data_IF_317761393380
#
_entry.id   IF_317761393380
#
_cell.length_a   1.000
_cell.length_b   1.000
_cell.length_c   1.000
_cell.angle_alpha   90.00
_cell.angle_beta   90.00
_cell.angle_gamma   90.00
#
_symmetry.space_group_name_H-M   'P 1'
#
loop_
_entity.id
_entity.type
_entity.pdbx_description
1 polymer ?
#
# COMPACT_ATOMS: atom_id res chain seq x y z
N UNK A 1 3.49 -38.13 -5.27
CA UNK A 1 2.96 -38.29 -3.90
C UNK A 1 1.56 -38.64 -3.62
N UNK A 2 1.22 -39.30 -2.54
CA UNK A 2 0.00 -39.45 -2.44
C UNK A 2 -1.16 -38.27 -1.55
N UNK A 3 -2.15 -38.52 -1.62
CA UNK A 3 -3.50 -37.34 -0.58
C UNK A 3 -2.87 -37.66 1.16
N UNK A 4 -2.62 -38.84 1.06
CA UNK A 4 -2.43 -39.47 2.33
C UNK A 4 -0.65 -39.46 3.07
N UNK A 5 -0.08 -39.39 1.60
CA UNK A 5 1.79 -39.09 2.28
C UNK A 5 1.84 -36.92 2.89
N UNK A 6 0.76 -36.35 1.72
CA UNK A 6 1.11 -34.80 2.11
C UNK A 6 0.39 -34.58 3.24
N UNK A 7 -0.60 -35.12 3.92
CA UNK A 7 -0.84 -35.06 5.06
C UNK A 7 -0.58 -35.55 6.55
N UNK A 8 0.15 -36.19 6.11
CA UNK A 8 1.21 -36.63 7.26
C UNK A 8 2.17 -35.60 7.77
N UNK A 9 2.18 -34.59 7.07
CA UNK A 9 3.37 -33.00 6.95
C UNK A 9 2.40 -32.25 7.14
N UNK A 10 1.60 -32.29 6.96
CA UNK A 10 0.65 -30.67 7.51
C UNK A 10 -0.59 -31.36 7.38
N UNK A 11 -1.22 -30.78 8.43
CA UNK A 11 -2.49 -31.18 9.39
C UNK A 11 -3.96 -30.52 8.80
N UNK A 12 -3.67 -29.73 7.63
CA UNK A 12 -5.21 -29.00 7.14
C UNK A 12 -4.28 -28.40 5.63
N UNK A 13 -5.77 -28.27 5.34
CA UNK A 13 -4.63 -27.65 3.63
C UNK A 13 -4.81 -26.21 3.79
N UNK A 14 -5.16 -25.81 4.66
CA UNK A 14 -4.39 -23.82 4.98
C UNK A 14 -3.44 -24.10 5.49
N UNK A 15 -2.93 -25.02 5.99
CA UNK A 15 -1.23 -25.38 6.35
C UNK A 15 -0.60 -25.73 5.08
N UNK A 16 -0.68 -26.94 4.34
CA UNK A 16 -0.35 -27.05 3.13
C UNK A 16 -0.23 -25.89 1.82
N UNK A 17 -1.23 -25.45 1.88
CA UNK A 17 -1.10 -23.76 1.11
C UNK A 17 -0.66 -23.09 1.63
N UNK A 18 -0.09 -23.01 2.59
CA UNK A 18 0.83 -21.76 3.23
C UNK A 18 2.09 -22.19 2.96
N UNK A 19 2.60 -23.50 3.09
CA UNK A 19 3.64 -24.25 3.12
C UNK A 19 4.12 -24.03 1.39
N UNK A 20 3.25 -24.28 0.75
CA UNK A 20 3.46 -24.44 -0.73
C UNK A 20 3.46 -22.09 -0.90
N UNK A 21 2.51 -21.84 -1.24
CA UNK A 21 2.70 -20.07 -1.06
C UNK A 21 4.24 -19.63 -0.55
N UNK A 22 4.46 -19.93 0.54
CA UNK A 22 6.13 -19.87 1.27
C UNK A 22 6.99 -20.00 0.69
N UNK A 23 7.10 -21.69 0.11
CA UNK A 23 8.08 -22.12 -1.24
C UNK A 23 8.20 -20.98 -2.57
N UNK A 24 6.48 -20.84 -2.73
CA UNK A 24 6.47 -19.95 -4.29
C UNK A 24 7.08 -18.64 -3.85
N UNK A 25 6.72 -17.99 -3.39
CA UNK A 25 7.11 -16.79 -2.69
C UNK A 25 8.20 -16.27 -2.10
N UNK A 26 9.52 -17.28 -1.29
CA UNK A 26 10.18 -16.89 -0.23
C UNK A 26 11.23 -15.54 -0.95
N UNK A 27 11.56 -15.66 -2.26
CA UNK A 27 12.46 -14.36 -2.10
C UNK A 27 11.79 -13.46 -2.60
N UNK A 28 10.54 -13.19 -2.96
CA UNK A 28 9.68 -12.06 -2.87
C UNK A 28 9.89 -11.59 -1.43
N UNK A 29 9.58 -12.15 -0.73
CA UNK A 29 9.68 -12.46 0.73
C UNK A 29 10.64 -11.73 1.83
N UNK A 30 11.92 -12.18 1.16
CA UNK A 30 12.99 -11.69 1.51
C UNK A 30 13.62 -10.53 1.06
N UNK A 31 13.06 -10.31 0.03
CA UNK A 31 13.74 -9.29 -1.23
C UNK A 31 13.60 -7.71 -0.37
N UNK A 32 15.06 -7.52 -0.18
CA UNK A 32 15.13 -5.85 0.79
C UNK A 32 15.85 -5.07 -1.11
N UNK A 33 15.91 -4.02 -1.22
CA UNK A 33 16.17 -3.19 -2.32
C UNK A 33 17.47 -1.91 -1.26
N UNK A 34 18.72 -2.50 -1.71
CA UNK A 34 19.72 -1.45 -1.46
C UNK A 34 19.99 0.19 -2.40
N UNK A 35 18.81 0.24 -3.11
CA UNK A 35 18.68 1.37 -3.26
C UNK A 35 18.08 2.48 -2.89
N UNK A 36 18.40 3.88 -3.03
CA UNK A 36 18.38 4.90 -1.19
C UNK A 36 16.33 5.66 -1.75
N UNK A 37 16.09 5.58 -3.07
CA UNK A 37 14.68 5.86 -3.31
C UNK A 37 13.81 5.38 -3.34
N UNK A 38 12.19 5.47 -3.31
CA UNK A 38 11.48 4.98 -3.47
C UNK A 38 10.74 4.28 -4.63
N UNK A 39 11.24 5.25 -5.46
CA UNK A 39 10.99 4.84 -7.21
C UNK A 39 11.61 3.90 -7.68
N UNK A 40 12.98 3.73 -7.63
CA UNK A 40 13.95 2.92 -8.12
C UNK A 40 13.37 1.41 -7.05
N UNK A 41 13.32 1.05 -6.32
CA UNK A 41 12.91 0.37 -4.72
C UNK A 41 12.19 -0.41 -5.61
N UNK A 42 10.95 0.87 -5.86
CA UNK A 42 9.10 -0.01 -6.22
C UNK A 42 9.96 -0.74 -7.65
N UNK A 43 10.39 -0.30 -8.93
CA UNK A 43 11.43 -0.35 -9.69
C UNK A 43 11.84 -1.94 -9.62
N UNK A 44 12.67 -2.13 -8.86
CA UNK A 44 13.44 -3.18 -8.72
C UNK A 44 12.41 -4.80 -7.92
N UNK A 45 11.56 -4.07 -7.20
CA UNK A 45 10.48 -5.03 -6.33
C UNK A 45 9.61 -5.49 -7.51
N UNK A 46 9.07 -4.76 -8.46
CA UNK A 46 7.91 -5.28 -9.76
C UNK A 46 8.76 -6.30 -10.27
N UNK A 47 10.22 -5.82 -11.38
CA UNK A 47 10.90 -6.76 -12.28
C UNK A 47 11.02 -8.07 -11.33
N UNK A 48 11.38 -7.82 -9.59
CA UNK A 48 11.64 -9.48 -9.48
C UNK A 48 10.55 -9.94 -8.82
N UNK A 49 9.63 -8.90 -8.66
CA UNK A 49 8.23 -9.86 -8.48
C UNK A 49 7.53 -10.81 -9.51
N UNK A 50 7.35 -10.28 -10.67
CA UNK A 50 6.17 -10.73 -11.46
C UNK A 50 6.52 -11.94 -12.28
N UNK A 51 8.43 -12.19 -12.17
CA UNK A 51 9.00 -13.17 -12.69
C UNK A 51 8.20 -14.27 -11.79
N UNK A 52 7.85 -14.34 -10.70
CA UNK A 52 7.15 -15.41 -9.49
C UNK A 52 5.88 -15.50 -9.87
N UNK A 53 5.68 -14.10 -9.85
CA UNK A 53 3.45 -14.01 -10.18
C UNK A 53 3.57 -14.93 -11.38
N UNK A 54 4.01 -15.06 -12.72
CA UNK A 54 4.10 -15.69 -13.79
C UNK A 54 4.11 -17.19 -13.66
N UNK A 55 5.18 -17.21 -12.94
CA UNK A 55 5.97 -18.57 -12.75
C UNK A 55 4.94 -19.55 -12.03
N UNK A 56 4.40 -18.81 -10.61
CA UNK A 56 3.17 -19.62 -9.54
C UNK A 56 2.14 -18.96 -9.52
N UNK A 57 1.40 -18.47 -10.56
CA UNK A 57 -0.18 -18.38 -10.94
C UNK A 57 -0.37 -19.31 -10.51
N UNK A 58 -0.87 -20.12 -10.98
CA UNK A 58 -1.71 -21.53 -10.50
C UNK A 58 -1.78 -21.48 -8.74
N UNK A 59 -0.48 -21.89 -8.11
CA UNK A 59 -0.28 -22.11 -6.57
C UNK A 59 -1.20 -20.37 -6.37
N UNK A 60 -1.01 -19.41 -6.63
CA UNK A 60 -1.34 -17.89 -5.93
C UNK A 60 -2.78 -18.30 -6.25
N UNK A 61 -3.44 -18.45 -7.45
CA UNK A 61 -4.76 -18.85 -7.63
C UNK A 61 -5.66 -20.14 -6.91
N UNK A 62 -5.07 -21.17 -6.46
CA UNK A 62 -5.67 -22.38 -5.41
C UNK A 62 -5.65 -21.18 -3.65
N UNK A 63 -4.76 -20.36 -3.40
CA UNK A 63 -4.59 -19.97 -2.49
C UNK A 63 -5.78 -18.91 -2.19
N UNK A 64 -6.01 -17.93 -3.51
CA UNK A 64 -7.23 -17.04 -3.41
C UNK A 64 -8.23 -18.03 -3.24
N UNK A 65 -8.67 -19.34 -3.71
CA UNK A 65 -9.75 -19.59 -3.90
C UNK A 65 -9.96 -20.48 -2.62
N UNK A 66 -8.91 -20.81 -2.02
CA UNK A 66 -8.94 -21.32 0.05
C UNK A 66 -9.59 -20.61 0.51
N UNK A 67 -8.69 -18.84 0.52
CA UNK A 67 -8.95 -17.78 1.21
C UNK A 67 -10.27 -17.31 1.25
N UNK A 68 -10.68 -17.26 -0.05
CA UNK A 68 -12.59 -17.12 0.04
C UNK A 68 -13.29 -18.23 0.15
N UNK A 69 -13.23 -19.61 0.34
CA UNK A 69 -13.65 -20.42 0.86
C UNK A 69 -13.68 -20.33 2.37
N UNK A 70 -13.02 -20.51 2.92
CA UNK A 70 -12.71 -20.32 4.39
C UNK A 70 -13.37 -18.95 4.57
N UNK A 71 -13.38 -17.58 3.90
CA UNK A 71 -14.07 -17.07 4.10
C UNK A 71 -15.55 -17.01 4.49
N UNK A 72 -16.42 -17.41 3.22
CA UNK A 72 -17.48 -18.19 3.36
C UNK A 72 -18.23 -19.23 4.25
N UNK A 73 -17.40 -20.10 4.57
CA UNK A 73 -17.55 -21.26 5.12
C UNK A 73 -17.49 -20.47 6.77
N UNK A 74 -16.53 -19.61 7.17
CA UNK A 74 -15.96 -18.98 8.36
C UNK A 74 -17.58 -18.28 8.74
N UNK A 75 -18.41 -17.32 7.57
CA UNK A 75 -19.64 -16.67 7.98
C UNK A 75 -20.81 -17.69 8.20
N UNK A 76 -20.55 -18.43 7.51
CA UNK A 76 -21.86 -19.80 8.16
C UNK A 76 -21.64 -20.13 9.77
N UNK A 77 -20.29 -19.93 9.79
CA UNK A 77 -19.94 -21.39 11.34
C UNK A 77 -19.57 -22.68 10.71
N UNK A 78 -19.09 -22.64 9.81
CA UNK A 78 -19.09 -23.92 9.23
C UNK A 78 -17.46 -24.45 9.06
N UNK A 79 -16.33 -23.43 9.44
CA UNK A 79 -15.17 -23.58 9.10
C UNK A 79 -14.83 -24.43 9.97
N UNK A 80 -13.95 -25.77 9.79
CA UNK A 80 -13.71 -26.77 10.30
C UNK A 80 -11.75 -26.44 10.63
N UNK A 81 -11.06 -25.91 10.02
CA UNK A 81 -9.90 -25.78 10.36
C UNK A 81 -9.40 -24.29 10.46
N UNK A 82 -8.21 -24.11 10.64
CA UNK A 82 -7.42 -22.62 10.53
C UNK A 82 -7.56 -22.12 9.99
N UNK A 83 -8.25 -20.48 9.54
CA UNK A 83 -8.26 -19.84 8.62
C UNK A 83 -7.66 -19.54 7.71
N UNK A 84 -7.29 -20.04 6.86
CA UNK A 84 -6.20 -19.61 5.54
C UNK A 84 -6.02 -17.79 5.73
N UNK A 85 -4.89 -17.21 6.16
CA UNK A 85 -4.50 -15.65 6.13
C UNK A 85 -3.50 -15.18 5.40
N UNK A 86 -3.59 -14.31 4.45
CA UNK A 86 -2.57 -13.89 3.49
C UNK A 86 -2.32 -12.64 3.68
N UNK A 87 -1.35 -12.26 3.66
CA UNK A 87 -0.52 -10.68 4.12
C UNK A 87 0.77 -10.79 3.75
N UNK A 88 1.87 -11.31 3.00
CA UNK A 88 3.38 -10.64 3.20
C UNK A 88 3.56 -9.59 2.89
N UNK A 89 2.44 -9.13 1.44
CA UNK A 89 3.13 -7.75 0.82
C UNK A 89 3.03 -6.58 2.02
N UNK A 90 1.88 -6.33 2.97
CA UNK A 90 2.16 -5.42 4.17
C UNK A 90 3.26 -5.14 4.05
N UNK A 91 3.98 -5.97 4.93
CA UNK A 91 5.39 -5.37 5.52
C UNK A 91 6.39 -5.49 4.23
N UNK A 92 6.53 -5.78 2.95
CA UNK A 92 7.30 -5.83 1.73
C UNK A 92 7.06 -4.26 1.45
N UNK A 93 5.98 -3.92 1.15
CA UNK A 93 5.99 -2.63 0.86
C UNK A 93 6.66 -1.13 1.51
N UNK A 94 5.86 -1.44 2.87
CA UNK A 94 6.22 -0.79 4.20
C UNK A 94 7.97 -0.73 3.77
N UNK A 95 8.32 -1.80 3.53
CA UNK A 95 10.00 -1.75 3.59
C UNK A 95 10.50 -1.01 2.51
N UNK A 96 9.52 -1.09 1.14
CA UNK A 96 9.98 -0.39 0.11
C UNK A 96 9.85 1.14 0.01
N UNK A 97 8.93 1.54 0.90
CA UNK A 97 8.31 2.50 0.84
C UNK A 97 9.04 3.38 2.07
N UNK A 98 9.75 2.75 2.99
CA UNK A 98 10.39 3.41 4.38
C UNK A 98 11.08 4.48 3.82
N UNK A 99 11.32 4.59 2.76
CA UNK A 99 12.04 5.76 2.52
C UNK A 99 11.78 7.39 2.40
N UNK A 100 10.33 7.42 1.88
CA UNK A 100 8.96 8.14 1.68
C UNK A 100 8.93 8.65 3.40
N UNK A 101 9.13 8.32 4.35
CA UNK A 101 8.90 8.41 5.93
C UNK A 101 9.65 9.84 5.79
N UNK A 102 10.45 10.44 5.30
CA UNK A 102 11.32 11.49 5.24
C UNK A 102 10.50 12.90 5.01
N UNK A 103 9.76 12.36 3.67
CA UNK A 103 8.95 13.64 3.22
C UNK A 103 7.13 13.72 2.77
N UNK A 104 6.83 12.48 3.48
CA UNK A 104 5.46 11.88 2.83
C UNK A 104 4.93 11.91 4.74
N UNK A 105 3.83 12.06 4.71
CA UNK A 105 3.02 11.72 6.53
C UNK A 105 3.39 10.28 6.23
N UNK A 106 3.01 9.72 7.54
CA UNK A 106 3.24 7.98 7.72
C UNK A 106 1.40 7.76 6.82
N UNK A 107 0.69 8.38 7.05
CA UNK A 107 -0.86 7.63 6.93
C UNK A 107 -0.97 7.50 5.61
N UNK A 108 -0.47 8.34 4.79
CA UNK A 108 -0.38 8.39 3.24
C UNK A 108 0.45 7.86 2.32
N UNK A 109 1.67 7.06 3.26
CA UNK A 109 2.85 5.77 3.10
C UNK A 109 1.69 4.67 3.57
N UNK A 110 0.95 4.90 4.15
CA UNK A 110 0.17 3.46 4.62
C UNK A 110 -1.16 3.80 3.73
N UNK A 111 -1.72 4.49 3.21
CA UNK A 111 -2.17 4.45 1.92
C UNK A 111 -1.94 4.02 0.87
N UNK A 112 -0.71 4.04 0.42
CA UNK A 112 -0.11 4.21 -0.52
C UNK A 112 -0.05 2.27 -0.63
N UNK A 113 0.79 1.36 0.68
CA UNK A 113 0.53 0.27 0.69
C UNK A 113 -0.61 -0.31 0.55
N UNK A 114 -1.71 0.19 1.40
CA UNK A 114 -3.29 -0.40 0.91
C UNK A 114 -3.52 -0.32 -0.19
N UNK A 115 -3.47 0.08 -1.45
CA UNK A 115 -3.37 0.59 -2.65
C UNK A 115 -2.92 0.00 -3.58
N UNK A 116 -1.41 -0.08 -3.28
CA UNK A 116 -0.97 -0.80 -4.13
C UNK A 116 -1.02 -2.25 -3.76
N UNK A 117 -1.49 -2.73 -2.70
CA UNK A 117 -1.88 -4.11 -2.47
C UNK A 117 -3.12 -4.91 -3.43
N UNK A 118 -3.58 -3.77 -3.85
CA UNK A 118 -4.52 -4.71 -4.86
C UNK A 118 -3.95 -5.03 -6.45
N UNK A 119 -2.78 -3.92 -6.37
CA UNK A 119 -2.14 -4.73 -8.21
C UNK A 119 -0.77 -5.33 -7.49
N UNK A 120 -0.38 -5.48 -6.38
CA UNK A 120 0.78 -6.45 -5.99
C UNK A 120 0.45 -7.61 -5.43
N UNK A 121 -0.42 -8.44 -6.43
CA UNK A 121 -0.70 -9.81 -5.74
C UNK A 121 -1.52 -10.31 -7.03
N UNK A 122 -1.91 -11.88 -6.75
CA UNK A 122 -2.65 -12.31 -8.05
C UNK A 122 -4.30 -11.92 -8.56
N UNK A 123 -4.25 -10.79 -7.72
CA UNK A 123 -5.68 -9.68 -7.89
C UNK A 123 -5.58 -9.42 -9.18
N UNK A 124 -4.78 -8.93 -9.21
CA UNK A 124 -4.44 -8.06 -10.85
C UNK A 124 -4.42 -9.37 -12.10
N UNK A 125 -3.93 -10.18 -11.54
CA UNK A 125 -3.98 -11.18 -12.65
C UNK A 125 -5.58 -11.93 -12.96
N UNK A 126 -6.39 -11.77 -12.16
CA UNK A 126 -7.46 -12.46 -12.38
C UNK A 126 -8.46 -11.19 -12.48
N UNK A 127 -8.13 -10.29 -12.54
CA UNK A 127 -8.87 -9.14 -12.80
C UNK A 127 -8.50 -8.74 -13.99
N UNK A 128 -7.19 -8.58 -14.88
CA UNK A 128 -6.81 -8.91 -16.16
C UNK A 128 -6.96 -9.70 -17.08
N UNK A 129 -6.45 -11.06 -16.53
CA UNK A 129 -6.59 -12.51 -17.36
C UNK A 129 -8.12 -12.73 -17.50
N UNK A 130 -9.29 -12.78 -16.83
CA UNK A 130 -10.16 -13.76 -16.66
C UNK A 130 -11.32 -12.58 -16.71
N UNK A 131 -11.20 -11.09 -16.60
CA UNK A 131 -12.49 -10.30 -16.81
C UNK A 131 -12.03 -9.38 -18.71
N UNK A 132 -10.75 -9.05 -18.95
CA UNK A 132 -10.27 -8.42 -19.75
C UNK A 132 -9.40 -8.83 -21.37
N UNK A 133 -8.92 -10.47 -20.65
CA UNK A 133 -8.36 -11.30 -21.68
C UNK A 133 -6.69 -10.92 -21.60
N UNK A 134 -5.87 -9.95 -21.00
CA UNK A 134 -4.87 -9.37 -21.16
C UNK A 134 -3.52 -10.35 -20.93
N UNK A 135 -3.07 -10.74 -21.50
CA UNK A 135 -1.58 -11.30 -21.20
C UNK A 135 -0.43 -10.63 -20.59
N UNK A 136 0.32 -11.91 -19.53
CA UNK A 136 1.45 -11.82 -18.79
C UNK A 136 1.88 -10.34 -18.80
N UNK A 137 2.60 -9.82 -20.02
CA UNK A 137 3.94 -8.20 -19.99
C UNK A 137 2.61 -7.25 -19.86
N UNK A 138 1.17 -7.31 -20.35
CA UNK A 138 0.19 -6.26 -20.10
C UNK A 138 -0.04 -6.05 -18.88
N UNK A 139 -0.31 -7.56 -18.00
CA UNK A 139 -0.89 -7.41 -16.81
C UNK A 139 0.54 -6.43 -16.52
N UNK A 140 1.54 -6.68 -15.97
CA UNK A 140 2.73 -5.95 -15.64
C UNK A 140 2.98 -4.95 -15.88
N UNK A 141 3.25 -4.39 -16.93
CA UNK A 141 2.93 -2.84 -17.95
C UNK A 141 1.98 -2.41 -17.17
N UNK A 142 0.46 -2.49 -16.86
CA UNK A 142 -0.26 -2.14 -16.42
C UNK A 142 -0.41 -1.79 -14.35
N UNK A 143 0.08 -2.88 -14.12
CA UNK A 143 0.29 -3.37 -12.26
C UNK A 143 1.18 -2.22 -12.10
N UNK A 144 2.35 -1.82 -12.97
CA UNK A 144 3.49 -1.04 -12.82
C UNK A 144 3.55 0.49 -13.05
N UNK A 145 2.29 0.67 -13.93
CA UNK A 145 1.94 1.99 -14.71
C UNK A 145 1.21 2.28 -13.63
N UNK A 146 0.01 1.79 -12.62
CA UNK A 146 -0.61 1.99 -11.80
C UNK A 146 0.59 2.21 -10.59
N UNK A 147 1.08 1.65 -9.99
CA UNK A 147 2.12 1.54 -9.02
C UNK A 147 2.94 2.91 -9.26
N UNK A 148 3.88 3.38 -10.28
CA UNK A 148 4.65 4.20 -10.49
C UNK A 148 3.30 5.66 -10.42
N UNK A 149 2.08 5.40 -11.32
CA UNK A 149 1.27 6.60 -10.58
C UNK A 149 0.99 7.64 -9.25
N UNK A 150 0.51 6.36 -8.86
CA UNK A 150 0.43 6.49 -6.99
C UNK A 150 1.56 6.87 -6.59
N UNK A 151 2.64 6.51 -6.48
CA UNK A 151 3.62 6.68 -6.05
C UNK A 151 3.32 7.86 -6.47
N UNK A 152 3.88 8.52 -7.86
CA UNK A 152 4.05 9.96 -8.31
C UNK A 152 2.90 10.79 -7.25
N UNK A 153 1.62 10.65 -7.22
CA UNK A 153 0.75 10.94 -6.64
C UNK A 153 0.78 11.99 -5.55
N UNK A 154 1.55 10.88 -4.29
CA UNK A 154 1.61 10.84 -3.21
C UNK A 154 2.25 11.71 -2.85
N UNK A 155 3.84 11.98 -3.86
CA UNK A 155 4.90 13.01 -4.13
C UNK A 155 4.48 14.10 -3.99
N UNK A 156 3.94 14.35 -5.15
CA UNK A 156 3.34 15.48 -5.55
C UNK A 156 2.10 16.18 -4.45
N UNK A 157 1.22 15.62 -4.21
CA UNK A 157 0.36 15.88 -2.85
C UNK A 157 1.68 16.25 -1.50
N UNK A 158 2.20 15.74 -1.64
CA UNK A 158 3.26 16.21 -0.01
C UNK A 158 3.87 17.32 -0.25
N UNK A 159 4.54 17.89 -1.88
CA UNK A 159 5.23 18.68 -1.81
C UNK A 159 4.41 20.14 -2.29
N UNK A 160 2.67 19.66 -2.67
CA UNK A 160 2.13 20.68 -2.61
C UNK A 160 1.79 21.24 -1.40
N UNK A 161 1.05 19.99 -0.41
CA UNK A 161 1.54 20.68 0.90
C UNK A 161 2.25 21.61 1.91
N UNK A 162 3.73 21.26 1.55
CA UNK A 162 5.00 21.85 2.10
C UNK A 162 4.98 23.32 1.57
N UNK A 163 4.77 23.42 0.38
CA UNK A 163 5.30 24.47 -0.78
C UNK A 163 4.06 25.36 -0.13
N UNK A 164 2.67 24.98 0.38
CA UNK A 164 1.45 25.79 0.90
C UNK A 164 1.86 26.19 2.35
N UNK A 165 2.77 25.26 3.06
CA UNK A 165 2.87 25.48 4.82
C UNK A 165 4.07 26.52 4.49
N UNK A 166 4.72 26.72 3.67
CA UNK A 166 5.98 27.69 3.78
C UNK A 166 5.28 28.80 3.30
N UNK A 167 4.58 29.06 2.17
CA UNK A 167 3.52 30.53 1.66
C UNK A 167 2.74 31.06 3.54
N UNK A 168 2.18 29.75 3.85
CA UNK A 168 1.14 30.02 5.18
C UNK A 168 2.39 31.28 6.07
N UNK A 169 3.15 30.48 5.86
CA UNK A 169 4.25 31.15 7.62
C UNK A 169 4.96 32.43 6.48
N UNK A 170 5.59 32.13 5.42
CA UNK A 170 5.96 33.30 4.83
C UNK A 170 5.14 35.21 5.09
N UNK A 171 4.22 34.65 5.61
CA UNK A 171 2.61 35.79 5.48
C UNK A 171 2.81 36.60 6.96
N UNK A 172 3.12 37.87 7.27
CA UNK A 172 3.27 38.78 8.06
C UNK A 172 2.06 38.24 8.91
N UNK A 173 2.36 38.21 10.16
CA UNK A 173 1.63 38.02 11.58
C UNK A 173 0.14 39.39 10.76
N UNK A 174 -0.84 39.28 10.81
CA UNK A 174 -2.27 39.86 10.75
C UNK A 174 -2.13 41.07 11.83
N UNK A 175 -1.62 41.86 11.91
CA UNK A 175 -1.60 43.09 12.97
C UNK A 175 -3.07 43.35 13.50
N UNK A 176 -2.99 43.28 14.93
CA UNK A 176 -3.92 43.35 15.25
C UNK A 176 -4.18 45.29 15.47
N UNK A 177 -4.99 45.59 14.62
CA UNK A 177 -5.64 47.14 14.80
C UNK A 177 -6.50 46.81 14.88
N UNK A 178 -6.97 47.04 16.55
CA UNK A 178 -8.80 46.93 17.02
C UNK A 178 -8.40 47.45 18.92
N UNK A 179 -7.54 48.57 18.95
CA UNK A 179 -7.73 49.49 20.21
C UNK A 179 -6.89 50.42 20.09
N UNK A 180 -7.16 51.21 20.98
CA UNK A 180 -6.40 53.16 20.72
C UNK A 180 -6.96 53.68 19.47
N UNK A 181 -7.89 53.72 19.02
CA UNK A 181 -8.45 55.59 18.78
C UNK A 181 -9.14 55.85 19.85
N UNK A 182 -8.94 55.73 21.33
CA UNK A 182 -10.24 56.56 21.90
C UNK A 182 -9.80 57.01 23.13
N UNK A 183 -9.12 57.86 22.47
CA UNK A 183 -8.32 59.13 23.71
C UNK A 183 -8.34 60.49 23.22
N UNK A 184 -9.14 60.61 22.06
CA UNK A 184 -8.70 62.07 21.95
C UNK A 184 -10.32 63.03 21.72
N UNK A 185 -10.59 63.24 23.33
CA UNK A 185 -12.46 64.05 22.98
C UNK A 185 -12.69 64.33 24.22
N UNK A 186 -11.91 64.59 25.43
CA UNK A 186 -12.29 65.51 26.15
C UNK A 186 -10.85 66.47 26.70
N UNK A 187 -10.65 67.44 26.03
CA UNK A 187 -10.30 69.21 26.16
C UNK A 187 -10.73 70.18 25.56
N UNK A 188 -12.12 70.81 25.88
CA UNK A 188 -12.68 71.71 25.96
C UNK A 188 -12.94 72.70 26.99
N UNK A 189 -12.07 74.13 26.79
CA UNK A 189 -12.87 74.65 28.46
C UNK A 189 -13.86 75.28 27.86
N UNK A 190 -14.81 75.73 29.36
CA UNK A 190 -15.68 76.71 29.04
C UNK A 190 -15.44 77.75 30.30
N UNK A 191 -15.48 78.92 29.57
CA UNK A 191 -15.35 80.42 30.33
C UNK A 191 -16.58 80.62 30.16
N UNK A 192 -16.47 81.17 31.89
CA UNK A 192 -18.17 81.37 32.39
C UNK A 192 -18.04 81.54 34.19
#
# INVERSE_FOLDING_TARGET
MSRATAYRYFSSRSRLTAAIVDFSLGPVRQFESELSDAGSRLSELFRTTFVRFKEFEPQMRCALQLSLEHGALKAAGRLNEDQYRRGYRKEILRRTFSPLRATVPAADVERLCKALSLVFGIESYVVLKDIWGCGDEEIERISFWIATSLLSSIQSEALQRSLSADDARSLPPRGGTGQEAETRLSAAPRAG
#
